data_IF_067357516358
#
_entry.id   IF_067357516358
#
_cell.length_a   1.000
_cell.length_b   1.000
_cell.length_c   1.000
_cell.angle_alpha   90.00
_cell.angle_beta   90.00
_cell.angle_gamma   90.00
#
_symmetry.space_group_name_H-M   'P 1'
#
loop_
_entity.id
_entity.type
_entity.pdbx_description
1 polymer ?
#
# COMPACT_ATOMS: atom_id res chain seq x y z
N UNK A 1 6.45 -22.09 -19.95
CA UNK A 1 5.70 -21.86 -19.37
C UNK A 1 4.19 -22.30 -20.41
N UNK A 2 3.69 -23.27 -20.36
CA UNK A 2 2.44 -23.34 -21.03
C UNK A 2 1.71 -22.21 -21.12
N UNK A 3 0.99 -21.71 -22.48
CA UNK A 3 0.24 -20.63 -22.08
C UNK A 3 -1.27 -21.07 -22.03
N UNK A 4 -1.31 -22.03 -21.68
CA UNK A 4 -2.91 -22.67 -21.39
C UNK A 4 -3.29 -22.94 -19.88
N UNK A 5 -2.07 -21.92 -18.76
CA UNK A 5 -2.04 -22.08 -17.74
C UNK A 5 -3.12 -21.53 -17.00
N UNK A 6 -4.37 -21.99 -16.11
CA UNK A 6 -5.47 -21.31 -15.51
C UNK A 6 -5.01 -21.14 -13.76
N UNK A 7 -4.40 -22.04 -13.27
CA UNK A 7 -3.70 -21.87 -12.02
C UNK A 7 -2.13 -21.71 -11.77
N UNK A 8 -1.94 -21.49 -10.72
CA UNK A 8 -0.50 -21.52 -10.63
C UNK A 8 -0.28 -21.76 -9.14
N UNK A 9 0.43 -22.78 -9.22
CA UNK A 9 0.82 -23.41 -7.76
C UNK A 9 1.79 -21.79 -6.47
N UNK A 10 1.64 -22.28 -5.78
CA UNK A 10 2.26 -21.50 -4.47
C UNK A 10 3.61 -21.21 -5.17
N UNK A 11 4.73 -22.02 -5.65
CA UNK A 11 6.17 -21.63 -6.56
C UNK A 11 5.51 -20.29 -7.27
N UNK A 12 4.87 -20.67 -7.99
CA UNK A 12 4.50 -19.42 -9.29
C UNK A 12 4.01 -18.23 -8.52
N UNK A 13 3.00 -18.24 -7.19
CA UNK A 13 2.91 -16.83 -6.91
C UNK A 13 3.58 -16.32 -5.84
N UNK A 14 4.81 -17.26 -5.42
CA UNK A 14 6.04 -16.52 -4.67
C UNK A 14 6.76 -15.92 -6.06
N UNK A 15 6.98 -16.56 -7.03
CA UNK A 15 7.64 -15.47 -8.31
C UNK A 15 7.14 -14.83 -8.77
N UNK A 16 5.71 -14.92 -8.68
CA UNK A 16 5.08 -13.50 -9.05
C UNK A 16 5.30 -12.03 -8.36
N UNK A 17 5.63 -12.43 -6.92
CA UNK A 17 5.24 -11.26 -5.71
C UNK A 17 7.07 -10.99 -5.98
N UNK A 18 7.90 -12.31 -6.02
CA UNK A 18 9.38 -11.60 -6.38
C UNK A 18 9.64 -10.90 -7.45
N UNK A 19 8.53 -11.14 -8.21
CA UNK A 19 8.89 -10.46 -9.47
C UNK A 19 8.50 -9.08 -10.14
N UNK A 20 7.42 -9.18 -9.11
CA UNK A 20 6.59 -7.15 -8.56
C UNK A 20 7.57 -6.56 -7.75
N UNK A 21 8.39 -7.36 -7.03
CA UNK A 21 9.52 -6.70 -6.22
C UNK A 21 10.69 -5.93 -6.55
N UNK A 22 11.29 -6.65 -7.89
CA UNK A 22 12.28 -6.73 -8.68
C UNK A 22 11.60 -5.55 -9.58
N UNK A 23 10.84 -5.33 -10.15
CA UNK A 23 10.01 -4.44 -11.08
C UNK A 23 9.90 -3.08 -9.95
N UNK A 24 9.60 -2.98 -9.11
CA UNK A 24 9.84 -1.99 -8.74
C UNK A 24 11.08 -1.06 -8.16
N UNK A 25 12.01 -2.12 -7.69
CA UNK A 25 13.50 -1.75 -7.45
C UNK A 25 13.94 -1.23 -8.81
N UNK A 26 13.56 -1.19 -9.75
CA UNK A 26 13.85 -0.74 -10.90
C UNK A 26 12.81 0.81 -11.33
N UNK A 27 12.32 0.87 -11.14
CA UNK A 27 10.67 1.77 -11.32
C UNK A 27 10.75 2.90 -10.68
N UNK A 28 10.96 2.45 -9.07
CA UNK A 28 10.37 3.72 -7.85
C UNK A 28 10.50 5.02 -8.24
N UNK A 29 11.82 5.09 -8.45
CA UNK A 29 12.06 6.59 -8.72
C UNK A 29 11.41 7.46 -9.57
N UNK A 30 10.93 6.51 -10.91
CA UNK A 30 10.13 7.15 -11.88
C UNK A 30 8.81 7.09 -11.52
N UNK A 31 8.37 6.66 -10.15
CA UNK A 31 7.05 6.37 -9.67
C UNK A 31 7.37 8.43 -8.43
N UNK A 32 8.38 8.27 -7.94
CA UNK A 32 8.92 9.25 -6.71
C UNK A 32 8.19 10.61 -7.69
N UNK A 33 8.77 10.84 -8.76
CA UNK A 33 8.81 11.90 -9.97
C UNK A 33 6.98 11.86 -10.19
N UNK A 34 6.17 11.26 -10.07
CA UNK A 34 4.74 11.48 -10.30
C UNK A 34 3.96 11.99 -9.37
N UNK A 35 4.84 12.03 -7.91
CA UNK A 35 4.41 12.03 -6.57
C UNK A 35 3.82 13.92 -6.43
N UNK A 36 2.60 14.23 -6.36
CA UNK A 36 2.64 15.64 -6.36
C UNK A 36 1.41 15.42 -5.58
N UNK A 37 0.37 14.35 -4.75
CA UNK A 37 -0.63 13.86 -4.36
C UNK A 37 -0.65 13.36 -3.29
N UNK A 38 -1.27 13.04 -1.76
CA UNK A 38 -1.98 14.36 -1.28
C UNK A 38 -1.04 15.90 -0.85
N UNK A 39 0.36 14.92 -0.62
CA UNK A 39 1.47 15.55 -0.28
C UNK A 39 3.01 15.85 -1.50
N UNK A 40 3.69 16.45 -2.11
CA UNK A 40 4.33 16.27 -3.31
C UNK A 40 5.79 15.95 -2.48
N UNK A 41 6.07 14.95 -1.75
CA UNK A 41 7.42 14.66 -0.89
C UNK A 41 7.92 13.36 -1.65
N UNK A 42 7.90 13.28 -3.13
CA UNK A 42 8.28 12.40 -3.36
C UNK A 42 8.59 11.03 -3.38
N UNK A 43 7.97 10.34 -2.30
CA UNK A 43 8.34 9.26 -1.74
C UNK A 43 7.39 7.99 -1.98
N UNK A 44 6.49 8.05 -2.72
CA UNK A 44 5.23 7.28 -2.83
C UNK A 44 5.80 5.61 -3.28
N UNK A 45 7.12 5.99 -4.58
CA UNK A 45 7.12 4.88 -5.46
C UNK A 45 8.68 4.71 -3.88
N UNK A 46 8.97 4.99 -3.58
CA UNK A 46 9.72 4.36 -2.19
C UNK A 46 9.28 3.45 -1.12
N UNK A 47 8.31 4.11 -0.61
CA UNK A 47 7.04 3.97 0.38
C UNK A 47 6.10 2.54 -0.76
N UNK A 48 6.36 2.13 -1.61
CA UNK A 48 5.91 0.92 -1.61
C UNK A 48 6.56 0.09 -2.28
N UNK A 49 7.92 0.05 -2.56
CA UNK A 49 8.77 -0.63 -3.03
C UNK A 49 9.51 -1.15 -1.65
N UNK A 50 9.54 -0.22 -0.51
CA UNK A 50 9.62 -0.85 1.10
C UNK A 50 8.63 -1.65 1.49
N UNK A 51 7.57 -1.61 1.50
CA UNK A 51 6.61 -1.96 1.53
C UNK A 51 6.55 -3.97 0.77
N UNK A 52 7.46 -3.67 -0.86
CA UNK A 52 7.25 -4.46 -1.43
C UNK A 52 8.72 -5.31 -1.22
N UNK A 53 9.73 -4.84 -0.68
CA UNK A 53 11.07 -5.42 0.24
C UNK A 53 10.62 -6.35 1.34
N UNK A 54 9.49 -5.98 2.13
CA UNK A 54 9.55 -6.82 3.38
C UNK A 54 8.65 -8.12 3.11
N UNK A 55 7.95 -7.64 1.63
CA UNK A 55 6.68 -9.14 1.07
C UNK A 55 8.30 -10.20 0.88
N UNK A 56 8.95 -9.30 -0.44
CA UNK A 56 9.67 -10.56 -1.06
C UNK A 56 10.82 -10.91 -0.03
N UNK A 57 11.21 -10.01 0.94
CA UNK A 57 12.36 -11.24 2.52
C UNK A 57 11.42 -12.51 3.15
N UNK A 58 10.25 -12.45 3.05
CA UNK A 58 9.21 -13.28 3.72
C UNK A 58 9.08 -14.28 2.88
N UNK A 59 8.75 -13.79 1.72
CA UNK A 59 8.13 -15.14 0.75
C UNK A 59 9.35 -15.84 0.05
N UNK A 60 10.60 -15.13 -0.08
CA UNK A 60 11.74 -16.04 -0.33
C UNK A 60 12.41 -16.93 0.33
N UNK A 61 11.50 -16.85 2.35
CA UNK A 61 12.50 -17.76 3.12
C UNK A 61 11.38 -19.03 2.88
N UNK A 62 10.31 -19.02 2.26
CA UNK A 62 9.13 -20.13 1.75
C UNK A 62 9.43 -21.40 1.02
N UNK A 63 9.70 -22.64 1.50
CA UNK A 63 9.81 -23.75 0.29
C UNK A 63 9.21 -23.29 -1.05
N UNK A 64 9.91 -24.04 -2.43
CA UNK A 64 9.39 -24.09 -3.43
C UNK A 64 8.00 -24.72 -3.36
N UNK A 65 7.56 -25.98 -2.37
CA UNK A 65 6.63 -26.79 -1.85
C UNK A 65 5.58 -26.42 -1.09
N UNK A 66 5.20 -24.85 -1.08
CA UNK A 66 4.35 -24.50 -0.06
C UNK A 66 3.23 -23.94 -1.10
N UNK A 67 1.90 -24.20 -0.02
CA UNK A 67 0.62 -23.70 -0.70
C UNK A 67 0.49 -22.67 -1.21
N UNK A 68 -0.04 -22.35 -1.76
CA UNK A 68 -0.35 -20.87 -2.53
C UNK A 68 -0.89 -19.81 -1.65
N UNK A 69 -2.08 -20.63 -0.56
CA UNK A 69 -2.80 -19.98 0.06
C UNK A 69 -1.73 -19.44 1.04
N UNK A 70 -0.68 -19.74 1.73
CA UNK A 70 0.14 -19.55 2.64
C UNK A 70 1.34 -18.90 2.15
N UNK A 71 1.55 -18.86 0.66
CA UNK A 71 1.95 -17.56 0.05
C UNK A 71 1.36 -16.08 0.14
N UNK A 72 0.19 -16.53 -0.11
CA UNK A 72 -1.15 -15.38 0.29
C UNK A 72 -1.00 -14.45 1.36
N UNK A 73 -1.01 -15.52 2.61
CA UNK A 73 -1.32 -15.39 3.95
C UNK A 73 0.21 -14.46 4.21
N UNK A 74 1.28 -15.33 3.86
CA UNK A 74 2.26 -14.77 4.64
C UNK A 74 2.84 -13.15 3.78
N UNK A 75 2.68 -13.11 2.22
CA UNK A 75 2.73 -11.87 1.97
C UNK A 75 2.16 -10.58 2.53
N UNK A 76 0.63 -11.01 2.56
CA UNK A 76 -0.43 -10.07 3.47
C UNK A 76 0.13 -9.50 4.55
N UNK A 77 0.56 -10.67 5.50
CA UNK A 77 1.10 -10.41 6.83
C UNK A 77 2.51 -9.19 6.63
N UNK A 78 3.28 -9.90 5.71
CA UNK A 78 4.88 -9.31 5.61
C UNK A 78 4.43 -7.65 5.02
N UNK A 79 3.83 -7.25 4.13
CA UNK A 79 3.01 -6.08 3.78
C UNK A 79 2.55 -5.45 4.90
N UNK A 80 1.69 -5.86 5.74
CA UNK A 80 1.61 -5.21 6.90
C UNK A 80 2.68 -4.56 7.70
N UNK A 81 3.26 -5.44 8.01
CA UNK A 81 4.26 -4.80 9.01
C UNK A 81 5.38 -4.35 8.36
N UNK A 82 5.73 -4.02 7.12
CA UNK A 82 6.65 -3.36 5.85
C UNK A 82 5.64 -2.21 5.59
N UNK A 83 4.90 -1.84 6.07
CA UNK A 83 3.64 -0.52 5.17
C UNK A 83 4.44 0.68 5.59
N UNK A 84 4.69 1.48 4.77
CA UNK A 84 5.33 2.81 5.18
C UNK A 84 4.45 3.96 3.83
N UNK A 85 4.15 4.62 4.60
CA UNK A 85 3.21 5.86 4.06
C UNK A 85 1.62 5.45 3.43
N UNK A 86 1.19 6.29 2.91
CA UNK A 86 -0.28 5.80 2.78
C UNK A 86 -0.16 5.11 1.69
N UNK A 87 0.65 5.20 0.16
CA UNK A 87 0.71 4.26 -0.73
C UNK A 87 1.18 2.54 0.13
N UNK A 88 2.09 2.79 0.60
CA UNK A 88 2.62 1.43 1.23
C UNK A 88 1.12 1.01 2.87
N UNK A 89 0.61 2.21 2.89
CA UNK A 89 -0.49 1.25 3.72
C UNK A 89 -1.64 0.70 2.55
N UNK A 90 -1.87 1.42 1.81
CA UNK A 90 -3.35 1.25 0.54
C UNK A 90 -2.54 -0.09 0.23
N UNK A 91 -1.44 -0.50 -0.49
CA UNK A 91 -0.96 -1.42 -0.77
C UNK A 91 -0.95 -2.88 -0.23
N UNK A 92 -0.56 -2.44 1.10
CA UNK A 92 -0.82 -3.62 2.14
C UNK A 92 -1.86 -4.53 2.45
N UNK A 93 -2.88 -3.20 2.63
CA UNK A 93 -4.56 -3.79 2.65
C UNK A 93 -4.73 -4.52 1.40
N UNK A 94 -4.32 -3.95 0.34
CA UNK A 94 -5.00 -4.46 -0.72
C UNK A 94 -3.96 -6.32 -1.15
N UNK A 95 -2.77 -6.31 -0.96
CA UNK A 95 -2.28 -7.84 -0.45
C UNK A 95 -2.58 -8.79 0.93
N UNK A 96 -3.31 -7.80 1.83
CA UNK A 96 -3.84 -8.50 2.98
C UNK A 96 -5.21 -9.21 2.43
N UNK A 97 -6.21 -8.58 1.53
CA UNK A 97 -7.41 -8.97 1.24
C UNK A 97 -7.11 -10.46 0.50
N UNK A 98 -6.15 -9.56 -0.56
CA UNK A 98 -5.72 -11.07 -1.70
C UNK A 98 -5.42 -12.44 -0.51
N UNK A 99 -4.49 -12.27 0.08
CA UNK A 99 -4.46 -13.30 1.21
C UNK A 99 -5.17 -14.06 1.72
N UNK A 100 -6.48 -13.25 2.66
CA UNK A 100 -7.81 -13.15 2.86
C UNK A 100 -8.31 -14.46 1.86
N UNK A 101 -8.55 -13.35 0.65
CA UNK A 101 -9.18 -14.24 -0.37
C UNK A 101 -8.82 -15.86 -0.65
N UNK A 102 -7.13 -16.01 -0.97
CA UNK A 102 -6.77 -17.01 -1.56
C UNK A 102 -6.32 -18.37 -0.41
N UNK A 103 -7.08 -17.88 1.23
CA UNK A 103 -6.67 -18.37 2.02
C UNK A 103 -7.08 -20.25 1.85
N UNK A 104 -5.98 -21.05 2.82
CA UNK A 104 -6.22 -22.27 2.48
C UNK A 104 -6.65 -23.26 0.83
N UNK A 105 -5.65 -22.81 0.05
CA UNK A 105 -5.95 -23.04 -1.35
C UNK A 105 -4.32 -23.47 -1.77
N UNK A 106 -4.23 -24.90 -1.96
CA UNK A 106 -3.09 -25.34 -2.68
C UNK A 106 -2.78 -24.71 -3.58
N UNK A 107 -3.41 -24.24 -4.94
CA UNK A 107 -2.92 -23.77 -6.36
C UNK A 107 -4.15 -23.05 -6.28
N UNK A 108 -4.05 -21.69 -7.01
CA UNK A 108 -5.00 -20.90 -7.31
C UNK A 108 -5.05 -20.40 -8.66
N UNK A 109 -6.68 -21.13 -8.75
CA UNK A 109 -6.78 -20.39 -10.04
C UNK A 109 -7.26 -19.56 -10.31
N UNK A 110 -7.45 -18.86 -12.22
CA UNK A 110 -7.66 -17.19 -12.23
C UNK A 110 -8.86 -16.38 -11.89
N UNK A 111 -9.77 -17.32 -11.48
CA UNK A 111 -11.05 -17.17 -11.16
C UNK A 111 -11.11 -16.97 -9.36
N UNK A 112 -10.02 -17.78 -8.52
CA UNK A 112 -10.04 -17.54 -7.36
C UNK A 112 -9.18 -16.19 -7.06
N UNK A 113 -8.06 -15.84 -7.81
CA UNK A 113 -7.10 -14.64 -7.94
C UNK A 113 -7.94 -13.77 -8.38
N UNK A 114 -8.90 -13.69 -8.75
CA UNK A 114 -9.48 -11.95 -9.56
C UNK A 114 -10.75 -11.84 -8.55
N UNK A 115 -11.28 -12.91 -7.94
CA UNK A 115 -12.18 -12.84 -6.61
C UNK A 115 -11.40 -12.29 -5.21
N UNK A 116 -10.17 -13.18 -5.00
CA UNK A 116 -8.84 -12.24 -4.22
C UNK A 116 -9.01 -10.99 -4.12
N UNK A 117 -8.34 -10.81 -5.14
CA UNK A 117 -7.96 -9.34 -5.89
C UNK A 117 -9.26 -8.03 -5.39
N UNK A 118 -10.78 -8.86 -6.19
CA UNK A 118 -11.69 -7.93 -5.63
C UNK A 118 -12.15 -7.61 -4.17
N UNK A 119 -11.59 -8.89 -3.55
CA UNK A 119 -11.95 -8.54 -2.05
C UNK A 119 -10.37 -7.44 -1.47
N UNK A 120 -9.21 -7.54 -1.87
CA UNK A 120 -8.22 -6.82 -1.76
C UNK A 120 -8.60 -5.50 -2.02
N UNK A 121 -8.96 -5.28 -3.27
CA UNK A 121 -9.76 -3.43 -3.35
C UNK A 121 -10.52 -2.84 -2.42
N UNK A 122 -11.28 -3.88 -1.72
CA UNK A 122 -12.51 -3.74 -0.46
C UNK A 122 -11.56 -3.30 0.46
N UNK A 123 -10.75 -4.29 0.84
CA UNK A 123 -10.18 -4.01 1.96
C UNK A 123 -8.85 -2.54 2.12
N UNK A 124 -8.40 -2.40 0.62
CA UNK A 124 -7.87 -0.98 0.30
C UNK A 124 -8.84 0.30 0.40
N UNK A 125 -9.92 0.42 -0.08
CA UNK A 125 -10.93 1.36 0.55
C UNK A 125 -11.18 1.33 1.92
N UNK A 126 -11.32 0.14 2.75
CA UNK A 126 -12.04 0.56 4.18
C UNK A 126 -10.31 0.96 4.87
N UNK A 127 -9.35 0.76 4.44
CA UNK A 127 -8.29 0.92 5.69
C UNK A 127 -8.43 2.50 4.96
N UNK A 128 -9.05 3.38 4.19
CA UNK A 128 -8.77 4.90 3.97
C UNK A 128 -9.76 5.73 4.70
N UNK A 129 -9.28 6.44 5.52
CA UNK A 129 -11.20 7.31 6.19
C UNK A 129 -11.25 7.95 5.42
N UNK A 130 -11.22 8.43 4.30
CA UNK A 130 -12.05 9.01 3.16
C UNK A 130 -10.91 9.00 1.96
N UNK A 131 -11.75 7.89 1.07
CA UNK A 131 -11.64 7.40 0.18
C UNK A 131 -11.40 8.54 -1.11
N UNK A 132 -10.24 8.91 -2.05
CA UNK A 132 -10.30 9.99 -2.88
C UNK A 132 -10.78 9.41 -3.77
N UNK A 133 -11.11 9.43 -5.42
CA UNK A 133 -11.44 9.43 -6.30
C UNK A 133 -9.97 10.14 -7.54
N UNK A 134 -9.48 9.24 -8.18
CA UNK A 134 -8.73 9.56 -8.93
C UNK A 134 -7.31 9.48 -8.37
N UNK A 135 -6.81 8.45 -7.60
CA UNK A 135 -5.63 8.10 -6.76
C UNK A 135 -5.64 5.96 -7.22
N UNK A 136 -4.84 5.67 -6.35
CA UNK A 136 -4.53 4.52 -6.65
C UNK A 136 -5.58 3.31 -5.86
N UNK A 137 -6.76 4.00 -5.52
CA UNK A 137 -8.10 3.10 -5.08
C UNK A 137 -8.72 3.12 -6.19
N UNK A 138 -8.87 4.28 -7.10
CA UNK A 138 -9.66 3.98 -8.26
C UNK A 138 -9.15 2.92 -9.55
N UNK A 139 -7.71 3.04 -9.73
CA UNK A 139 -6.81 2.84 -10.25
C UNK A 139 -7.25 1.13 -10.25
N UNK A 140 -7.16 0.77 -9.02
CA UNK A 140 -7.38 -0.54 -8.13
C UNK A 140 -8.21 -1.12 -8.43
N UNK A 141 -9.84 -0.58 -8.54
CA UNK A 141 -11.39 -0.55 -8.97
C UNK A 141 -11.52 -0.70 -10.20
N UNK A 142 -10.35 -0.40 -10.94
CA UNK A 142 -10.50 -0.52 -12.59
C UNK A 142 -9.65 -1.65 -13.33
N UNK A 143 -8.58 -1.95 -12.45
CA UNK A 143 -8.33 -3.13 -12.50
C UNK A 143 -8.93 -4.69 -11.94
N UNK A 144 -9.21 -4.31 -11.11
CA UNK A 144 -10.55 -5.51 -10.34
C UNK A 144 -11.84 -5.35 -11.31
N UNK A 145 -12.55 -4.59 -11.83
CA UNK A 145 -13.06 -4.78 -12.98
C UNK A 145 -12.52 -5.11 -14.60
N UNK A 146 -11.66 -5.23 -14.97
CA UNK A 146 -10.78 -5.95 -15.45
C UNK A 146 -10.84 -7.57 -15.36
N UNK A 147 -10.33 -7.31 -14.28
CA UNK A 147 -10.32 -9.22 -13.78
C UNK A 147 -11.42 -9.82 -13.92
N UNK A 148 -12.86 -9.19 -13.55
CA UNK A 148 -14.09 -9.41 -13.23
C UNK A 148 -14.73 -9.73 -14.73
N UNK A 149 -14.29 -8.85 -15.90
CA UNK A 149 -14.84 -9.04 -16.87
C UNK A 149 -14.45 -10.40 -17.75
N UNK A 150 -13.11 -10.63 -17.16
CA UNK A 150 -12.34 -12.18 -17.68
C UNK A 150 -12.49 -13.54 -16.93
N UNK A 151 -12.97 -13.20 -15.54
CA UNK A 151 -12.72 -14.82 -14.54
C UNK A 151 -13.94 -15.71 -14.66
N UNK A 152 -14.65 -15.39 -15.99
CA UNK A 152 -16.20 -15.88 -16.24
C UNK A 152 -15.35 -17.02 -17.42
N UNK A 153 -14.69 -16.54 -18.38
CA UNK A 153 -14.05 -16.93 -19.65
C UNK A 153 -13.08 -18.29 -19.26
N UNK A 154 -12.69 -18.71 -20.70
CA UNK A 154 -12.00 -20.03 -20.36
C UNK A 154 -10.33 -19.27 -21.08
N UNK A 155 -9.59 -18.28 -19.67
CA UNK A 155 -8.73 -17.33 -19.66
C UNK A 155 -7.69 -18.02 -19.38
N UNK A 156 -6.29 -17.92 -19.36
CA UNK A 156 -5.33 -18.51 -18.38
C UNK A 156 -5.07 -17.02 -17.41
N UNK A 157 -4.29 -17.75 -16.51
CA UNK A 157 -3.90 -16.99 -15.23
C UNK A 157 -3.29 -15.43 -16.08
N UNK A 158 -2.11 -15.11 -16.59
CA UNK A 158 -1.78 -14.33 -17.48
C UNK A 158 -2.51 -13.81 -17.85
N UNK A 159 -3.22 -14.22 -18.93
CA UNK A 159 -4.61 -13.22 -19.35
C UNK A 159 -5.43 -12.50 -18.22
N UNK A 160 -5.80 -12.59 -16.98
CA UNK A 160 -6.44 -12.02 -16.26
C UNK A 160 -5.66 -11.24 -15.57
N UNK A 161 -4.44 -11.11 -15.39
CA UNK A 161 -3.52 -9.97 -14.87
C UNK A 161 -3.22 -9.06 -16.47
N UNK A 162 -3.39 -9.19 -17.38
CA UNK A 162 -3.17 -8.56 -18.46
C UNK A 162 -4.82 -7.81 -18.47
N UNK A 163 -5.63 -8.67 -18.47
CA UNK A 163 -6.42 -7.56 -18.08
C UNK A 163 -6.78 -6.57 -17.23
N UNK A 164 -6.16 -7.18 -16.36
CA UNK A 164 -6.13 -5.76 -15.40
C UNK A 164 -5.35 -4.86 -15.12
N UNK A 165 -4.10 -5.43 -16.08
CA UNK A 165 -3.25 -4.14 -16.66
C UNK A 165 -3.71 -3.06 -17.24
N UNK A 166 -4.48 -3.61 -18.35
CA UNK A 166 -5.18 -2.85 -19.75
C UNK A 166 -6.38 -2.14 -18.71
N UNK A 167 -6.74 -2.54 -18.21
CA UNK A 167 -7.96 -1.73 -17.79
C UNK A 167 -7.58 -0.84 -15.95
N UNK A 168 -6.34 -0.98 -15.95
CA UNK A 168 -5.79 0.07 -14.77
C UNK A 168 -5.45 1.04 -15.70
N UNK A 169 -5.00 1.10 -16.56
CA UNK A 169 -4.09 1.94 -17.83
C UNK A 169 -5.00 2.78 -18.01
N UNK A 170 -5.98 2.55 -18.62
CA UNK A 170 -7.37 3.46 -18.63
C UNK A 170 -7.95 4.07 -17.57
N UNK A 171 -7.86 3.68 -16.47
CA UNK A 171 -8.43 4.17 -15.25
C UNK A 171 -7.22 5.24 -14.86
N UNK A 172 -5.51 4.74 -15.20
CA UNK A 172 -4.51 5.76 -14.44
C UNK A 172 -4.57 7.18 -15.52
N UNK A 173 -5.11 6.93 -16.62
CA UNK A 173 -4.94 8.05 -17.51
C UNK A 173 -5.96 9.09 -17.75
N UNK A 174 -6.78 8.39 -16.02
CA UNK A 174 -8.36 9.45 -16.60
C UNK A 174 -7.73 10.07 -14.97
N UNK A 175 -6.73 9.84 -13.93
CA UNK A 175 -7.07 10.51 -12.90
C UNK A 175 -6.37 11.74 -12.82
N UNK A 176 -6.37 12.33 -13.71
CA UNK A 176 -5.88 14.25 -13.91
C UNK A 176 -7.13 14.82 -13.88
N UNK A 177 -8.00 13.83 -14.43
CA UNK A 177 -9.38 14.38 -14.50
C UNK A 177 -10.31 14.28 -13.68
N UNK A 178 -9.73 13.66 -12.41
CA UNK A 178 -10.46 13.36 -11.08
C UNK A 178 -9.59 14.58 -10.11
N UNK A 179 -8.94 14.86 -10.77
CA UNK A 179 -7.88 15.17 -8.67
C UNK A 179 -7.54 16.68 -9.92
N UNK A 180 -7.86 17.85 -9.30
CA UNK A 180 -7.10 18.68 -9.38
C UNK A 180 -5.12 19.00 -9.59
N UNK A 181 -4.77 18.70 -8.64
CA UNK A 181 -3.76 18.56 -8.52
C UNK A 181 -2.75 18.20 -9.05
N UNK A 182 -3.28 16.47 -9.80
CA UNK A 182 -2.44 16.07 -11.01
C UNK A 182 -2.96 16.34 -12.42
N UNK A 183 -3.98 17.25 -12.61
CA UNK A 183 -3.98 17.93 -13.69
C UNK A 183 -3.57 19.42 -13.67
N UNK A 184 -2.98 19.93 -12.86
CA UNK A 184 -2.33 21.18 -12.75
C UNK A 184 -1.12 20.80 -12.81
N UNK A 185 -0.27 19.67 -12.16
CA UNK A 185 0.95 18.69 -12.64
C UNK A 185 1.29 17.86 -14.13
N UNK A 186 0.28 17.97 -14.32
CA UNK A 186 -0.11 17.32 -16.07
C UNK A 186 0.93 15.88 -15.74
N UNK A 187 0.53 15.45 -14.45
CA UNK A 187 0.84 13.90 -14.31
C UNK A 187 -0.38 12.54 -13.55
N UNK A 188 -0.01 11.70 -13.89
CA UNK A 188 -0.63 10.68 -13.06
C UNK A 188 -0.94 10.51 -12.09
N UNK A 189 -1.79 9.61 -11.04
CA UNK A 189 -1.75 9.19 -9.86
C UNK A 189 -0.42 8.53 -9.66
N UNK A 190 0.42 9.02 -8.84
CA UNK A 190 1.47 7.96 -8.97
C UNK A 190 1.30 6.80 -8.30
N UNK A 191 0.36 6.22 -7.20
CA UNK A 191 0.34 5.04 -6.41
C UNK A 191 -0.46 4.25 -7.63
N UNK A 192 -1.08 4.89 -8.27
CA UNK A 192 -2.03 4.08 -9.29
C UNK A 192 -1.29 4.02 -10.13
N UNK A 193 -0.20 4.31 -10.78
CA UNK A 193 1.22 4.03 -11.69
C UNK A 193 1.96 2.85 -10.89
N UNK A 194 2.18 3.11 -9.92
CA UNK A 194 3.10 2.24 -8.66
C UNK A 194 2.35 0.65 -8.65
N UNK A 195 0.96 1.05 -8.81
CA UNK A 195 -0.05 -0.39 -8.86
C UNK A 195 0.28 -0.80 -10.44
N UNK A 196 0.02 -0.80 -10.96
CA UNK A 196 0.69 -1.13 -12.80
C UNK A 196 1.99 -1.76 -12.55
N UNK A 197 2.63 -1.18 -12.27
CA UNK A 197 3.83 -1.70 -12.29
C UNK A 197 4.03 -3.03 -11.63
N UNK A 198 3.61 -3.37 -10.36
CA UNK A 198 3.45 -4.24 -9.81
C UNK A 198 2.78 -5.56 -10.15
N UNK A 199 1.39 -5.31 -11.05
CA UNK A 199 1.50 -6.66 -11.86
C UNK A 199 1.91 -6.65 -13.23
N UNK A 200 2.37 -5.82 -13.19
CA UNK A 200 3.61 -5.77 -14.68
C UNK A 200 4.63 -7.05 -14.20
N UNK A 201 4.82 -6.87 -12.76
CA UNK A 201 6.26 -6.97 -12.22
C UNK A 201 5.88 -8.70 -12.25
N UNK A 202 4.70 -9.09 -11.62
CA UNK A 202 3.97 -10.05 -11.39
C UNK A 202 3.64 -10.88 -12.43
N UNK A 203 3.15 -10.27 -14.23
CA UNK A 203 3.38 -11.25 -14.98
C UNK A 203 4.95 -11.87 -15.41
N UNK A 204 5.80 -10.36 -15.55
CA UNK A 204 7.19 -11.11 -15.48
C UNK A 204 7.47 -11.86 -14.90
N UNK A 205 7.40 -12.22 -13.34
CA UNK A 205 7.49 -13.02 -12.58
C UNK A 205 6.95 -14.33 -12.96
N UNK A 206 5.72 -14.33 -13.40
CA UNK A 206 5.26 -15.68 -13.52
C UNK A 206 5.55 -16.34 -14.53
N UNK A 207 5.97 -15.66 -15.72
CA UNK A 207 6.67 -16.17 -17.08
C UNK A 207 8.52 -16.29 -16.83
N UNK A 208 8.95 -16.15 -15.65
CA UNK A 208 10.40 -16.37 -15.31
C UNK A 208 11.37 -15.38 -16.29
N UNK A 209 10.72 -14.04 -17.04
CA UNK A 209 11.09 -13.13 -17.77
C UNK A 209 11.95 -12.27 -16.74
N UNK A 210 12.92 -11.74 -16.98
CA UNK A 210 13.36 -10.25 -16.29
C UNK A 210 12.45 -8.93 -16.11
N UNK A 211 12.54 -8.36 -15.12
CA UNK A 211 11.68 -7.17 -15.34
C UNK A 211 12.71 -6.42 -16.04
N UNK A 212 11.95 -5.05 -16.93
CA UNK A 212 12.47 -4.21 -17.68
C UNK A 212 12.08 -2.82 -16.92
N UNK A 213 12.60 -1.95 -17.30
CA UNK A 213 12.54 -0.86 -16.79
C UNK A 213 11.50 -0.35 -17.74
N UNK A 214 10.19 0.71 -17.07
CA UNK A 214 8.70 0.52 -18.32
C UNK A 214 9.20 2.14 -18.02
N UNK A 215 8.51 2.32 -19.58
CA UNK A 215 8.37 3.69 -19.95
C UNK A 215 7.95 4.53 -19.21
N UNK A 216 7.43 4.82 -17.80
CA UNK A 216 6.77 5.88 -17.43
C UNK A 216 6.78 7.03 -18.38
N UNK A 217 5.66 7.67 -18.33
CA UNK A 217 5.40 9.00 -18.66
C UNK A 217 5.64 9.90 -18.28
N UNK A 218 6.95 10.82 -18.25
CA UNK A 218 7.20 11.74 -17.03
C UNK A 218 6.42 13.15 -17.90
N UNK A 219 6.19 14.09 -16.71
CA UNK A 219 5.55 15.27 -16.77
C UNK A 219 6.60 16.12 -18.30
N UNK A 220 5.81 16.57 -19.11
CA UNK A 220 6.48 17.24 -20.13
C UNK A 220 7.04 18.53 -19.76
N UNK A 221 6.56 19.02 -18.79
CA UNK A 221 7.28 20.09 -17.69
C UNK A 221 7.85 19.81 -16.65
N UNK A 222 9.47 20.24 -16.60
CA UNK A 222 9.97 20.20 -15.82
C UNK A 222 9.23 20.60 -14.06
N UNK A 223 9.07 19.41 -13.58
CA UNK A 223 8.57 20.41 -12.11
C UNK A 223 9.75 20.97 -11.57
N UNK A 224 9.85 22.15 -11.71
CA UNK A 224 10.61 22.92 -10.63
C UNK A 224 10.10 22.71 -9.21
N UNK A 225 10.81 21.57 -8.58
CA UNK A 225 10.48 20.96 -7.16
C UNK A 225 10.80 22.34 -5.85
N UNK A 226 11.02 23.38 -6.82
CA UNK A 226 11.51 24.58 -5.44
C UNK A 226 10.87 25.92 -6.08
N UNK A 227 10.00 25.67 -6.80
CA UNK A 227 9.77 27.64 -6.83
C UNK A 227 8.17 27.48 -7.35
N UNK A 228 7.22 26.78 -7.41
CA UNK A 228 6.22 27.01 -7.35
C UNK A 228 4.96 26.55 -6.39
N UNK A 229 5.63 25.85 -5.14
CA UNK A 229 4.73 25.87 -4.06
C UNK A 229 4.59 27.15 -3.11
N UNK A 230 4.21 28.28 -3.37
CA UNK A 230 3.55 29.08 -2.42
C UNK A 230 3.77 28.03 -1.06
N UNK A 231 4.07 28.25 -0.29
CA UNK A 231 3.72 27.43 1.46
C UNK A 231 2.95 27.34 1.59
N UNK A 232 2.18 26.27 1.05
CA UNK A 232 0.81 25.84 1.38
C UNK A 232 0.70 26.30 3.29
N UNK A 233 -0.31 27.01 3.21
CA UNK A 233 -0.99 27.42 4.21
C UNK A 233 -1.00 25.62 4.98
N UNK A 234 -0.01 24.78 4.91
CA UNK A 234 -0.45 23.29 5.70
C UNK A 234 -1.36 23.68 7.23
N UNK A 235 -2.81 23.68 7.12
CA UNK A 235 -3.18 23.62 8.53
C UNK A 235 -2.43 22.49 9.41
N UNK A 236 -1.75 21.32 8.89
CA UNK A 236 -1.18 20.59 9.70
C UNK A 236 0.17 19.90 8.99
N UNK A 237 1.21 20.53 9.03
CA UNK A 237 2.05 20.74 8.53
C UNK A 237 3.40 19.19 8.97
N UNK A 238 2.73 18.56 9.67
CA UNK A 238 3.77 17.39 10.33
C UNK A 238 2.86 16.08 9.43
N UNK A 239 3.69 15.36 9.32
CA UNK A 239 3.30 13.77 9.05
C UNK A 239 3.79 13.04 10.30
N UNK A 240 2.64 12.39 10.38
CA UNK A 240 3.45 11.57 11.80
C UNK A 240 2.80 10.06 11.79
N UNK A 241 3.26 9.16 12.26
CA UNK A 241 3.34 7.56 11.93
C UNK A 241 3.49 6.93 13.45
N UNK A 242 2.56 5.94 14.44
CA UNK A 242 2.80 5.61 15.22
C UNK A 242 2.17 4.34 15.71
N UNK A 243 2.48 3.37 15.91
CA UNK A 243 2.02 2.24 16.77
C UNK A 243 1.68 2.01 17.58
N UNK A 244 0.52 2.07 18.24
CA UNK A 244 0.05 1.53 19.50
C UNK A 244 -0.27 0.12 19.97
N UNK A 245 0.63 -0.59 20.96
CA UNK A 245 0.93 -1.69 21.34
C UNK A 245 0.14 -2.17 22.57
N UNK A 246 -0.45 -2.79 22.76
CA UNK A 246 -1.17 -3.81 24.07
C UNK A 246 -2.45 -2.98 24.75
N UNK A 247 -2.75 -1.73 24.13
CA UNK A 247 -3.78 -1.03 24.43
C UNK A 247 -4.94 -1.28 23.89
N UNK A 248 -6.40 -1.16 25.33
CA UNK A 248 -7.66 -1.73 25.32
C UNK A 248 -8.57 -1.12 24.57
N UNK A 249 -8.14 -0.79 23.50
CA UNK A 249 -9.16 0.47 22.66
C UNK A 249 -9.65 -0.22 21.14
N UNK A 250 -10.90 0.23 20.75
CA UNK A 250 -11.31 -0.13 19.38
C UNK A 250 -10.48 0.42 18.57
N UNK A 251 -10.56 0.68 17.01
CA UNK A 251 -10.17 0.49 15.80
C UNK A 251 -11.12 2.47 15.90
N UNK A 252 -12.58 1.74 16.37
CA UNK A 252 -12.69 3.30 15.81
C UNK A 252 -13.02 4.32 16.92
N UNK A 253 -12.74 3.57 18.45
CA UNK A 253 -11.90 4.82 19.44
C UNK A 253 -11.16 5.19 18.89
N UNK A 254 -10.24 4.84 18.38
CA UNK A 254 -8.62 5.62 17.89
C UNK A 254 -9.43 6.59 16.65
N UNK A 255 -9.82 5.75 15.42
CA UNK A 255 -10.39 7.34 14.56
C UNK A 255 -11.47 8.52 14.98
N UNK A 256 -12.17 7.98 15.92
CA UNK A 256 -13.44 9.03 16.40
C UNK A 256 -12.31 10.02 17.37
N UNK A 257 -11.31 9.66 17.71
CA UNK A 257 -9.95 10.48 18.60
C UNK A 257 -9.35 11.42 17.98
N UNK A 258 -8.85 10.80 16.36
CA UNK A 258 -8.29 11.29 15.50
C UNK A 258 -8.86 12.43 15.05
N UNK A 259 -10.64 11.90 14.48
CA UNK A 259 -11.08 12.97 14.05
C UNK A 259 -11.71 14.28 14.78
N UNK A 260 -11.40 13.76 16.03
CA UNK A 260 -11.94 15.03 17.13
C UNK A 260 -10.21 16.28 17.09
N UNK A 261 -9.26 15.62 16.69
CA UNK A 261 -8.21 16.19 16.68
C UNK A 261 -8.42 17.21 15.45
N UNK A 262 -9.42 17.62 14.39
CA UNK A 262 -9.60 17.90 13.39
C UNK A 262 -8.25 17.85 12.41
N UNK A 263 -8.24 16.72 12.74
CA UNK A 263 -6.79 16.49 11.66
C UNK A 263 -7.27 15.73 10.44
N UNK A 264 -5.77 15.98 9.46
CA UNK A 264 -5.98 15.89 8.32
C UNK A 264 -6.22 13.80 8.25
N UNK A 265 -5.93 13.38 6.48
CA UNK A 265 -6.24 12.25 6.26
C UNK A 265 -5.87 11.63 7.20
N UNK A 266 -6.11 10.23 7.46
CA UNK A 266 -5.42 8.93 8.38
C UNK A 266 -6.13 8.03 7.93
N UNK A 267 -4.69 7.08 7.78
CA UNK A 267 -5.45 5.28 7.63
C UNK A 267 -4.33 4.40 8.87
N UNK A 268 -5.90 3.73 9.09
CA UNK A 268 -5.88 2.63 10.38
C UNK A 268 -5.87 1.86 10.15
N UNK A 269 -4.59 0.95 10.55
CA UNK A 269 -4.32 -0.71 10.29
C UNK A 269 -4.69 -1.21 11.44
N UNK A 270 -5.57 -2.06 11.67
CA UNK A 270 -5.90 -3.23 12.34
C UNK A 270 -5.24 -4.57 11.94
N UNK A 271 -4.11 -5.26 13.08
CA UNK A 271 -3.42 -6.19 12.67
C UNK A 271 -4.47 -7.49 13.70
N UNK A 272 -4.92 -8.57 12.97
CA UNK A 272 -5.68 -9.80 13.62
C UNK A 272 -4.36 -10.50 13.93
N UNK A 273 -3.02 -10.07 14.42
CA UNK A 273 -2.46 -11.13 15.11
C UNK A 273 -2.97 -11.56 16.60
N UNK A 274 -2.45 -13.02 16.45
CA UNK A 274 -2.07 -13.54 17.76
C UNK A 274 -1.02 -13.33 18.46
N UNK A 275 -0.81 -12.05 18.53
CA UNK A 275 0.06 -12.16 20.23
C UNK A 275 -0.94 -11.80 21.15
N UNK A 276 -0.23 -12.12 22.45
CA UNK A 276 -1.26 -12.10 23.23
C UNK A 276 -2.01 -10.76 24.01
N UNK A 277 -1.46 -9.53 23.36
CA UNK A 277 -1.86 -8.11 22.94
C UNK A 277 -3.20 -8.20 22.03
N UNK A 278 -4.15 -7.48 22.80
CA UNK A 278 -5.37 -7.23 22.11
C UNK A 278 -5.90 -6.71 21.08
N UNK A 279 -4.75 -5.71 20.29
CA UNK A 279 -4.51 -5.19 19.14
C UNK A 279 -3.33 -4.13 19.04
N UNK A 280 -3.06 -4.00 17.56
CA UNK A 280 -1.78 -3.37 17.34
C UNK A 280 -2.63 -1.98 16.29
N UNK A 281 -2.49 -1.20 16.53
CA UNK A 281 -2.53 0.29 15.58
C UNK A 281 -1.69 0.27 15.51
N UNK A 282 -1.45 0.34 13.58
CA UNK A 282 -0.66 1.28 12.60
C UNK A 282 -1.49 2.57 12.27
N UNK A 283 -0.35 3.80 12.54
CA UNK A 283 -0.79 5.23 11.47
C UNK A 283 -0.27 4.97 11.01
N UNK A 284 -0.03 5.54 9.76
CA UNK A 284 0.90 5.63 8.60
C UNK A 284 1.06 7.18 8.22
N UNK A 285 2.10 7.80 8.14
CA UNK A 285 2.50 8.58 7.73
C UNK A 285 3.85 8.47 7.37
N UNK A 286 4.63 8.48 6.34
CA UNK A 286 5.86 8.12 5.81
C UNK A 286 7.05 8.71 6.90
N UNK A 287 8.13 8.13 7.29
CA UNK A 287 9.26 8.03 7.75
C UNK A 287 10.46 7.33 7.56
N UNK A 288 11.08 7.29 7.45
CA UNK A 288 12.98 6.66 7.40
C UNK A 288 12.96 5.73 8.03
N UNK A 289 14.24 4.85 7.90
CA UNK A 289 14.27 2.92 8.37
C UNK A 289 14.86 3.53 9.66
N UNK A 290 14.98 4.31 10.30
CA UNK A 290 15.35 4.12 11.64
C UNK A 290 14.47 4.48 12.74
N UNK A 291 13.91 3.29 13.44
CA UNK A 291 12.89 3.22 14.54
C UNK A 291 13.79 3.80 15.71
N UNK A 292 13.09 5.12 15.35
CA UNK A 292 13.09 5.83 16.92
C UNK A 292 12.80 5.52 18.18
N UNK A 293 12.61 4.79 19.61
CA UNK A 293 11.69 4.57 20.27
C UNK A 293 12.07 5.79 20.80
N UNK A 294 10.54 6.59 20.63
CA UNK A 294 10.43 8.47 21.64
C UNK A 294 9.59 7.51 22.79
N UNK A 295 9.71 8.38 23.65
CA UNK A 295 9.31 8.57 24.72
C UNK A 295 7.89 9.12 24.72
N UNK A 296 6.74 8.68 25.27
CA UNK A 296 5.52 9.06 25.20
C UNK A 296 5.45 10.49 25.49
N UNK A 297 6.51 11.34 26.18
CA UNK A 297 6.49 12.74 26.30
C UNK A 297 7.29 13.34 25.45
N UNK A 298 8.25 12.70 24.53
CA UNK A 298 8.13 13.53 23.29
C UNK A 298 7.23 13.80 22.24
N UNK A 299 5.87 12.50 22.13
CA UNK A 299 4.63 12.33 21.42
C UNK A 299 3.87 14.10 22.27
N UNK A 300 4.07 13.89 23.15
CA UNK A 300 2.85 14.75 23.48
C UNK A 300 3.71 16.06 23.50
N UNK A 301 4.51 16.57 22.91
CA UNK A 301 5.21 17.89 22.88
C UNK A 301 4.55 18.28 21.33
N UNK A 302 4.77 17.33 20.27
CA UNK A 302 4.17 17.89 19.23
C UNK A 302 2.88 17.87 19.04
N UNK A 303 1.71 17.30 19.72
CA UNK A 303 0.46 17.35 19.34
C UNK A 303 -0.57 17.13 21.02
N UNK A 304 -0.94 18.30 21.70
CA UNK A 304 -1.47 18.60 22.51
C UNK A 304 -2.91 18.01 22.92
N UNK A 305 -3.38 17.63 21.58
CA UNK A 305 -4.76 16.71 21.88
C UNK A 305 -4.69 15.08 21.91
N UNK A 306 -3.02 14.42 21.32
CA UNK A 306 -3.11 13.36 21.36
C UNK A 306 -2.85 13.13 23.09
N UNK A 307 -2.15 14.05 23.49
CA UNK A 307 -1.70 14.14 24.76
C UNK A 307 -2.97 13.67 25.57
N UNK A 308 -4.42 14.02 25.43
CA UNK A 308 -5.66 13.94 26.43
C UNK A 308 -5.81 12.69 25.89
N UNK A 309 -6.23 11.66 24.86
CA UNK A 309 -6.15 10.74 23.93
C UNK A 309 -5.35 9.75 25.11
N UNK A 310 -4.27 10.26 24.88
CA UNK A 310 -3.03 8.94 25.63
C UNK A 310 -2.90 9.04 26.96
N UNK A 311 -3.58 10.36 27.67
CA UNK A 311 -3.49 10.33 29.47
C UNK A 311 -5.07 9.25 29.58
N UNK A 312 -6.03 9.86 28.79
CA UNK A 312 -7.37 8.92 28.91
C UNK A 312 -7.42 7.20 29.24
N UNK A 313 -6.64 7.14 28.09
CA UNK A 313 -6.56 5.53 28.10
C UNK A 313 -4.73 4.94 28.96
N UNK A 314 -4.03 5.66 29.37
CA UNK A 314 -2.62 5.50 30.11
C UNK A 314 -3.14 4.15 30.96
N UNK A 315 -4.23 4.65 32.22
CA UNK A 315 -4.46 3.57 32.96
C UNK A 315 -4.53 1.90 31.87
N UNK A 316 -5.27 1.98 31.08
CA UNK A 316 -5.40 0.55 30.30
C UNK A 316 -4.39 0.16 29.47
N UNK A 317 -3.38 1.04 29.36
CA UNK A 317 -2.17 0.45 28.70
C UNK A 317 -1.11 0.64 29.13
N UNK A 318 -0.91 -0.92 29.85
CA UNK A 318 0.29 -1.28 30.93
C UNK A 318 1.94 -1.07 30.49
N UNK A 319 1.92 -1.29 29.24
CA UNK A 319 3.34 -0.66 28.61
C UNK A 319 2.95 -0.20 26.74
N UNK A 320 2.38 1.06 26.76
CA UNK A 320 2.76 1.16 25.15
C UNK A 320 3.87 2.07 24.57
N UNK A 321 4.43 0.66 23.85
CA UNK A 321 5.64 1.57 22.96
C UNK A 321 5.35 2.45 22.08
N UNK A 322 5.43 3.72 22.01
CA UNK A 322 4.92 4.43 21.21
C UNK A 322 6.38 4.30 20.68
N UNK A 323 6.49 4.24 19.01
CA UNK A 323 7.28 4.34 17.75
C UNK A 323 7.38 5.44 17.56
N UNK A 324 7.64 6.58 17.64
CA UNK A 324 7.50 8.00 16.55
C UNK A 324 9.02 8.07 15.93
N UNK A 325 8.99 8.07 14.36
CA UNK A 325 10.16 8.61 13.75
C UNK A 325 10.01 9.90 13.53
N UNK A 326 11.38 10.73 14.60
CA UNK A 326 11.87 11.99 13.91
C UNK A 326 10.85 13.08 13.32
N UNK A 327 10.69 14.38 13.49
CA UNK A 327 10.86 15.49 12.32
C UNK A 327 11.10 15.20 11.39
N UNK A 328 9.89 15.35 10.19
CA UNK A 328 10.43 15.42 8.66
C UNK A 328 11.39 16.17 8.82
N UNK A 329 13.09 15.96 8.07
CA UNK A 329 14.05 17.07 7.81
C UNK A 329 13.36 17.90 6.90
N UNK A 330 12.93 18.98 6.99
CA UNK A 330 12.88 20.23 6.21
C UNK A 330 14.08 20.56 5.88
N UNK A 331 14.84 20.00 4.61
CA UNK A 331 15.96 20.74 3.67
C UNK A 331 15.43 20.39 2.20
#
# INVERSE_FOLDING_TARGET
>A
MNQEQRFITGKQFKDMLLGAYHSFEKNYESINDLNVFPVPDGDTGTNMMHTLASVAKEVSKMPDTCDAGEVGTVAGRAAIMGARGNSGVILSQLLRGIGKGTAGKKVLTHTEFGKAFQYGVLYAYRSVSTPVEGTILTVARGMAKGTYNKIRGENTFVEILQAAIENGKEYLKRTPDMLPALKAAGVVDAGGQGLIVFFEGCVAGIQGKDCEVLPIEKSTKPMNRAQNIEPLDLEFPYCTEFIVKGANVTKQTVADALIATNGADFAIMKEPFKFDLPFDIALSKSYDETTLNVDVDDFRYFHPRINEILTKYENDCVHSVLQNKGSCPRD
#
